data_IF_086434070818
#
_entry.id   IF_086434070818
#
_cell.length_a   1.000
_cell.length_b   1.000
_cell.length_c   1.000
_cell.angle_alpha   90.00
_cell.angle_beta   90.00
_cell.angle_gamma   90.00
#
_symmetry.space_group_name_H-M   'P 1'
#
loop_
_entity.id
_entity.type
_entity.pdbx_description
1 polymer ?
#
# COMPACT_ATOMS: atom_id res chain seq x y z
N UNK A 1 47.69 -21.86 -13.53
CA UNK A 1 46.98 -20.54 -13.54
C UNK A 1 45.37 -20.33 -13.77
N UNK A 2 45.41 -20.59 -12.77
CA UNK A 2 43.41 -20.26 -12.58
C UNK A 2 43.07 -19.20 -12.81
N UNK A 3 41.91 -18.74 -13.80
CA UNK A 3 41.12 -17.58 -13.88
C UNK A 3 40.77 -16.35 -12.82
N UNK A 4 40.67 -15.30 -12.68
CA UNK A 4 39.73 -14.79 -11.45
C UNK A 4 38.02 -15.23 -12.04
N UNK A 5 37.86 -15.43 -10.54
CA UNK A 5 36.07 -15.31 -10.45
C UNK A 5 35.04 -14.49 -10.97
N UNK A 6 34.52 -14.48 -12.39
CA UNK A 6 33.63 -13.23 -12.57
C UNK A 6 32.51 -12.96 -11.09
N UNK A 7 33.09 -11.59 -11.00
CA UNK A 7 31.78 -11.19 -9.55
C UNK A 7 30.73 -10.81 -10.14
N UNK A 8 29.76 -11.54 -9.38
CA UNK A 8 27.86 -11.50 -10.32
C UNK A 8 27.76 -9.85 -10.43
N UNK A 9 26.45 -10.05 -11.30
CA UNK A 9 26.03 -8.64 -11.62
C UNK A 9 25.43 -8.09 -10.60
N UNK A 10 26.06 -6.99 -9.20
CA UNK A 10 25.77 -6.37 -9.18
C UNK A 10 24.09 -5.73 -9.56
N UNK A 11 22.48 -6.09 -8.68
CA UNK A 11 21.72 -5.64 -9.32
C UNK A 11 21.89 -4.10 -9.05
N UNK A 12 21.27 -3.01 -9.61
CA UNK A 12 20.95 -2.06 -9.63
C UNK A 12 20.03 -1.88 -8.05
N UNK A 13 20.32 -0.71 -7.62
CA UNK A 13 19.83 0.03 -7.10
C UNK A 13 18.11 -0.06 -7.52
N UNK A 14 17.37 -0.63 -6.74
CA UNK A 14 15.84 -1.27 -7.20
C UNK A 14 15.42 0.86 -7.04
N UNK A 15 15.44 1.36 -8.75
CA UNK A 15 14.59 2.93 -8.77
C UNK A 15 13.57 2.67 -8.03
N UNK A 16 13.61 3.81 -6.89
CA UNK A 16 13.04 4.03 -6.11
C UNK A 16 11.73 5.31 -7.05
N UNK A 17 11.84 5.44 -8.18
CA UNK A 17 10.82 6.38 -8.81
C UNK A 17 9.46 5.77 -9.47
N UNK A 18 9.73 4.09 -9.35
CA UNK A 18 8.63 2.83 -9.57
C UNK A 18 7.38 3.58 -8.55
N UNK A 19 6.91 4.26 -7.85
CA UNK A 19 5.87 4.46 -7.16
C UNK A 19 4.85 3.46 -7.80
N UNK A 20 4.73 2.38 -7.21
CA UNK A 20 3.75 1.35 -7.58
C UNK A 20 2.17 2.54 -7.21
N UNK A 21 1.14 1.53 -8.38
CA UNK A 21 0.06 2.61 -8.27
C UNK A 21 -0.20 3.49 -7.24
N UNK A 22 -0.26 4.44 -7.66
CA UNK A 22 -0.59 6.25 -6.08
C UNK A 22 -1.58 5.28 -5.54
N UNK A 23 -0.93 5.50 -3.93
CA UNK A 23 -1.94 5.06 -3.15
C UNK A 23 -3.35 5.91 -3.25
N UNK A 24 -3.75 6.64 -3.70
CA UNK A 24 -4.87 7.21 -4.16
C UNK A 24 -5.99 5.90 -4.91
N UNK A 25 -4.86 5.48 -5.84
CA UNK A 25 -5.71 4.62 -6.82
C UNK A 25 -6.37 3.05 -5.80
N UNK A 26 -5.26 2.97 -5.52
CA UNK A 26 -5.21 1.52 -4.59
C UNK A 26 -6.53 1.85 -3.07
N UNK A 27 -6.75 3.27 -2.58
CA UNK A 27 -7.16 3.43 -1.79
C UNK A 27 -8.35 3.93 -1.96
N UNK A 28 -8.93 4.23 -3.60
CA UNK A 28 -10.18 4.13 -3.67
C UNK A 28 -11.07 2.94 -4.30
N UNK A 29 -9.74 1.59 -5.07
CA UNK A 29 -10.43 0.19 -5.33
C UNK A 29 -10.83 0.01 -3.67
N UNK A 30 -9.88 -0.05 -2.99
CA UNK A 30 -10.21 -0.62 -1.13
C UNK A 30 -11.51 0.70 -0.90
N UNK A 31 -11.72 1.49 -1.45
CA UNK A 31 -12.93 2.32 -0.69
C UNK A 31 -13.87 1.76 -1.38
N UNK A 32 -14.34 1.02 -2.69
CA UNK A 32 -15.52 0.21 -3.39
C UNK A 32 -15.41 -0.85 -2.55
N UNK A 33 -14.94 -1.28 -2.00
CA UNK A 33 -15.23 -2.91 -1.15
C UNK A 33 -15.75 -2.87 0.30
N UNK A 34 -15.78 -3.59 0.66
CA UNK A 34 -16.66 -4.05 2.11
C UNK A 34 -15.35 -3.52 2.91
N UNK A 35 -15.81 -2.51 4.30
CA UNK A 35 -14.96 -1.91 4.96
C UNK A 35 -14.00 -2.46 5.67
N UNK A 36 -14.36 -3.66 6.12
CA UNK A 36 -13.94 -4.36 7.13
C UNK A 36 -13.15 -5.59 6.20
N UNK A 37 -13.80 -6.07 5.41
CA UNK A 37 -12.85 -6.96 4.56
C UNK A 37 -11.39 -6.35 3.77
N UNK A 38 -11.68 -5.39 3.66
CA UNK A 38 -10.46 -4.54 3.40
C UNK A 38 -9.33 -4.01 4.15
N UNK A 39 -9.47 -3.68 5.17
CA UNK A 39 -9.03 -3.33 6.39
C UNK A 39 -8.18 -4.12 6.98
N UNK A 40 -8.78 -5.14 6.76
CA UNK A 40 -8.08 -6.62 7.66
C UNK A 40 -7.09 -7.27 6.63
N UNK A 41 -7.51 -7.15 5.13
CA UNK A 41 -6.28 -7.60 3.90
C UNK A 41 -5.13 -6.48 3.86
N UNK A 42 -5.55 -5.00 4.29
CA UNK A 42 -4.42 -3.89 4.61
C UNK A 42 -3.31 -4.56 5.56
N UNK A 43 -4.35 -4.81 6.82
CA UNK A 43 -3.66 -4.91 7.94
C UNK A 43 -2.75 -6.11 7.99
N UNK A 44 -2.99 -7.30 7.28
CA UNK A 44 -2.51 -8.26 7.28
C UNK A 44 -1.42 -8.33 6.18
N UNK A 45 -1.26 -7.29 4.87
CA UNK A 45 0.23 -7.19 4.08
C UNK A 45 0.69 -6.35 4.94
N UNK A 46 0.85 -5.35 5.63
CA UNK A 46 1.50 -4.36 6.94
C UNK A 46 1.93 -5.43 7.44
N UNK A 47 1.23 -6.37 8.10
CA UNK A 47 2.61 -7.22 9.25
C UNK A 47 3.33 -7.95 8.38
N UNK A 48 3.16 -8.44 7.37
CA UNK A 48 3.82 -9.14 6.32
C UNK A 48 5.13 -8.23 5.92
N UNK A 49 4.75 -7.05 5.81
CA UNK A 49 6.08 -6.13 5.20
C UNK A 49 6.82 -6.24 6.52
N UNK A 50 6.15 -5.80 7.83
CA UNK A 50 7.33 -5.66 8.75
C UNK A 50 7.59 -6.67 9.20
N UNK A 51 7.24 -7.84 9.29
CA UNK A 51 7.82 -9.51 9.46
C UNK A 51 8.82 -9.39 8.26
N UNK A 52 9.21 -8.78 6.75
CA UNK A 52 9.85 -9.04 6.19
C UNK A 52 11.18 -7.73 6.43
N UNK A 53 10.90 -6.92 7.13
CA UNK A 53 11.74 -5.53 7.35
C UNK A 53 11.14 -4.74 6.27
N UNK A 54 10.47 -4.78 5.72
CA UNK A 54 9.86 -3.86 4.98
C UNK A 54 9.23 -2.46 5.38
N UNK A 55 10.01 -1.43 5.75
CA UNK A 55 9.16 -0.44 6.51
C UNK A 55 8.59 0.76 5.73
N UNK A 56 9.29 0.73 4.16
CA UNK A 56 8.45 1.33 3.27
C UNK A 56 7.15 0.81 2.91
N UNK A 57 7.10 -0.56 2.45
CA UNK A 57 6.02 -1.07 1.99
C UNK A 57 4.62 -1.07 3.54
N UNK A 58 5.57 -1.43 4.87
CA UNK A 58 4.25 -1.38 6.14
C UNK A 58 4.05 0.07 5.97
N UNK A 59 4.24 1.14 5.72
CA UNK A 59 3.89 2.66 5.70
C UNK A 59 3.34 2.56 4.62
N UNK A 60 3.36 2.20 3.15
CA UNK A 60 2.39 2.85 2.20
C UNK A 60 1.30 1.85 2.68
N UNK A 61 1.23 0.63 3.13
CA UNK A 61 -0.19 -0.20 3.57
C UNK A 61 -1.05 0.67 4.52
N UNK A 62 -0.35 1.34 5.33
CA UNK A 62 -1.09 2.23 6.07
C UNK A 62 -1.50 3.61 5.68
N UNK A 63 -0.81 4.19 4.83
CA UNK A 63 -1.25 5.34 4.11
C UNK A 63 -2.52 4.93 2.77
N UNK A 64 -2.39 3.40 2.44
CA UNK A 64 -3.91 3.51 2.02
C UNK A 64 -5.25 3.32 2.71
N UNK A 65 -4.82 2.08 3.97
CA UNK A 65 -5.68 2.63 4.76
C UNK A 65 -6.48 3.60 5.33
N UNK A 66 -5.85 4.61 5.89
CA UNK A 66 -5.85 6.09 5.66
C UNK A 66 -6.72 6.56 4.96
N UNK A 67 -6.13 6.30 3.62
CA UNK A 67 -7.26 7.19 2.69
C UNK A 67 -8.24 6.31 2.12
N UNK A 68 -8.45 5.04 2.17
CA UNK A 68 -9.55 4.58 2.25
C UNK A 68 -10.55 4.75 2.38
N UNK A 69 -10.17 5.35 3.84
CA UNK A 69 -11.42 5.13 4.99
C UNK A 69 -11.99 6.80 4.74
N UNK A 70 -10.82 7.48 4.59
CA UNK A 70 -11.05 9.27 4.28
C UNK A 70 -11.94 8.76 2.80
N UNK A 71 -12.16 8.52 1.86
CA UNK A 71 -12.84 8.17 1.09
C UNK A 71 -14.45 7.80 1.26
N UNK A 72 -13.82 6.78 2.24
CA UNK A 72 -15.36 6.60 2.65
C UNK A 72 -15.78 7.25 3.62
N UNK A 73 -15.80 8.33 4.50
CA UNK A 73 -15.97 8.94 5.07
C UNK A 73 -16.53 9.97 4.21
N UNK A 74 -15.94 10.59 2.90
CA UNK A 74 -16.51 11.44 2.43
C UNK A 74 -17.69 11.07 1.18
N UNK A 75 -18.04 9.89 0.96
CA UNK A 75 -19.19 8.90 0.32
C UNK A 75 -19.89 9.35 1.18
N UNK A 76 -19.56 8.77 2.71
CA UNK A 76 -21.00 8.52 3.41
C UNK A 76 -21.52 9.98 4.31
N UNK A 77 -20.43 11.11 4.29
CA UNK A 77 -21.30 12.56 4.63
C UNK A 77 -21.75 13.03 3.38
N UNK A 78 -21.93 12.38 2.27
CA UNK A 78 -22.69 13.53 1.45
C UNK A 78 -24.16 12.87 1.05
N UNK A 79 -24.61 11.54 2.02
CA UNK A 79 -25.86 11.30 2.16
C UNK A 79 -26.35 11.51 3.38
N UNK A 80 -25.93 11.85 4.42
CA UNK A 80 -26.42 12.53 5.46
C UNK A 80 -26.89 14.26 5.73
N UNK A 81 -26.73 14.60 5.08
CA UNK A 81 -27.04 16.11 5.35
C UNK A 81 -28.69 16.80 4.59
N UNK A 82 -29.29 15.59 4.59
CA UNK A 82 -31.03 15.98 4.54
C UNK A 82 -31.57 14.89 4.89
N UNK A 83 -31.84 14.94 6.19
CA UNK A 83 -33.51 15.13 6.52
C UNK A 83 -33.39 15.20 8.19
N UNK A 84 -34.53 15.67 8.08
CA UNK A 84 -35.66 16.32 9.53
C UNK A 84 -34.95 16.92 10.29
#
# INVERSE_FOLDING_TARGET
MPMPSQAAPMTPPRDFSDHGPCVEDLAREFAKQDATASEALIESLATQAIRQWRLDDATFWQRVKFQARMIRAKQGAGTGAGRH
#
